data_IF_915041795110
#
_entry.id   IF_915041795110
#
_cell.length_a   1.000
_cell.length_b   1.000
_cell.length_c   1.000
_cell.angle_alpha   90.00
_cell.angle_beta   90.00
_cell.angle_gamma   90.00
#
_symmetry.space_group_name_H-M   'P 1'
#
loop_
_entity.id
_entity.type
_entity.pdbx_description
1 polymer ?
#
# COMPACT_ATOMS: atom_id res chain seq x y z
N UNK A 1 -19.71 16.74 -26.25
CA UNK A 1 -18.67 15.51 -26.03
C UNK A 1 -19.02 14.80 -24.48
N UNK A 2 -19.86 13.95 -24.84
CA UNK A 2 -20.83 13.76 -23.82
C UNK A 2 -20.34 12.80 -22.29
N UNK A 3 -18.55 12.90 -22.51
CA UNK A 3 -17.81 11.56 -21.50
C UNK A 3 -18.50 10.81 -21.63
N UNK A 4 -18.90 9.58 -22.21
CA UNK A 4 -19.11 8.63 -22.34
C UNK A 4 -18.36 6.96 -22.10
N UNK A 5 -18.31 6.05 -22.10
CA UNK A 5 -17.38 4.96 -21.86
C UNK A 5 -17.36 4.50 -20.61
N UNK A 6 -16.72 2.66 -21.15
CA UNK A 6 -16.46 1.80 -19.84
C UNK A 6 -14.97 1.72 -20.23
N UNK A 7 -14.36 2.63 -19.54
CA UNK A 7 -12.63 2.40 -19.53
C UNK A 7 -11.80 1.63 -18.86
N UNK A 8 -13.03 0.55 -17.60
CA UNK A 8 -12.50 -0.60 -16.92
C UNK A 8 -13.37 -1.69 -16.98
N UNK A 9 -12.98 -2.69 -17.84
CA UNK A 9 -13.58 -3.99 -16.98
C UNK A 9 -14.30 -4.80 -15.78
N UNK A 10 -13.63 -4.66 -14.54
CA UNK A 10 -14.09 -4.65 -13.10
C UNK A 10 -12.84 -3.96 -12.26
N UNK A 11 -13.35 -3.20 -10.94
CA UNK A 11 -12.56 -3.07 -9.96
C UNK A 11 -12.41 -3.65 -8.99
N UNK A 12 -10.91 -3.39 -8.42
CA UNK A 12 -10.74 -4.11 -6.96
C UNK A 12 -11.35 -3.05 -5.92
N UNK A 13 -11.64 -3.63 -4.99
CA UNK A 13 -12.04 -2.97 -3.42
C UNK A 13 -11.08 -3.14 -2.66
N UNK A 14 -10.69 -2.61 -1.54
CA UNK A 14 -10.51 -2.81 -0.24
C UNK A 14 -10.45 -1.15 0.81
N UNK A 15 -10.11 -2.32 1.82
CA UNK A 15 -10.04 -0.68 3.52
C UNK A 15 -8.55 -1.59 3.78
N UNK A 16 -8.35 -0.31 4.47
CA UNK A 16 -7.30 -0.44 5.76
C UNK A 16 -7.45 0.34 6.74
N UNK A 17 -6.93 0.04 8.12
CA UNK A 17 -7.51 0.61 9.00
C UNK A 17 -5.85 0.60 9.75
N UNK A 18 -5.36 1.76 10.40
CA UNK A 18 -3.77 1.89 10.86
C UNK A 18 -4.41 2.59 11.93
N UNK A 19 -3.19 2.22 12.98
CA UNK A 19 -3.26 2.54 14.50
C UNK A 19 -1.90 3.14 14.48
N UNK A 20 -1.25 4.38 14.98
CA UNK A 20 0.06 5.01 15.12
C UNK A 20 0.01 5.46 16.36
N UNK A 21 0.99 5.69 16.74
CA UNK A 21 1.57 6.55 17.89
C UNK A 21 2.71 7.53 17.54
N UNK A 22 2.48 8.70 18.00
CA UNK A 22 3.75 9.90 17.65
C UNK A 22 4.48 10.45 18.74
N UNK A 23 5.48 10.66 18.65
CA UNK A 23 6.43 11.31 19.72
C UNK A 23 6.23 12.73 19.24
N UNK A 24 5.11 13.58 20.38
CA UNK A 24 4.66 15.01 19.72
C UNK A 24 5.93 15.82 20.11
N UNK A 25 7.10 15.20 20.53
CA UNK A 25 8.36 16.26 21.27
C UNK A 25 9.70 16.28 19.97
N UNK A 26 9.92 15.00 19.40
CA UNK A 26 10.88 14.85 18.30
C UNK A 26 9.98 14.62 16.84
N UNK A 27 8.66 14.53 16.23
CA UNK A 27 7.82 14.14 15.10
C UNK A 27 8.05 12.59 14.91
N UNK A 28 8.78 11.52 15.83
CA UNK A 28 8.77 10.69 14.97
C UNK A 28 7.24 9.51 15.81
N UNK A 29 7.41 8.54 15.05
CA UNK A 29 5.65 7.54 14.95
C UNK A 29 6.17 6.24 14.67
N UNK A 30 5.61 5.66 15.30
CA UNK A 30 5.37 3.79 15.60
C UNK A 30 4.09 3.41 14.63
N UNK A 31 3.99 2.77 14.06
CA UNK A 31 3.12 1.92 13.51
C UNK A 31 2.52 0.50 14.66
N UNK A 32 1.65 1.21 15.05
CA UNK A 32 0.98 -0.27 16.24
C UNK A 32 0.45 -1.60 15.66
N UNK A 33 -0.88 -1.06 14.98
CA UNK A 33 -1.38 -1.98 13.97
C UNK A 33 -1.90 -1.45 12.75
N UNK A 34 -1.92 -2.49 11.69
CA UNK A 34 -2.69 -2.25 10.70
C UNK A 34 -3.61 -3.20 10.19
N UNK A 35 -4.96 -3.40 9.81
CA UNK A 35 -5.72 -3.94 9.39
C UNK A 35 -6.53 -4.16 7.69
N UNK A 36 -6.11 -5.18 6.81
CA UNK A 36 -6.01 -4.87 5.60
C UNK A 36 -7.06 -5.92 5.06
N UNK A 37 -8.46 -5.69 4.23
CA UNK A 37 -9.10 -5.93 4.08
C UNK A 37 -9.43 -6.27 2.20
N UNK A 38 -8.83 -6.94 1.32
CA UNK A 38 -8.73 -6.64 -0.11
C UNK A 38 -9.85 -7.61 -0.81
N UNK A 39 -10.70 -7.25 -1.94
CA UNK A 39 -11.51 -8.07 -2.68
C UNK A 39 -10.55 -8.40 -3.87
N UNK A 40 -10.25 -9.76 -3.85
CA UNK A 40 -9.46 -10.02 -4.81
C UNK A 40 -10.26 -11.53 -5.74
N UNK A 41 -11.80 -11.27 -5.46
CA UNK A 41 -12.61 -11.96 -6.22
C UNK A 41 -11.54 -13.65 -5.54
N UNK A 42 -11.76 -15.05 -6.16
CA UNK A 42 -11.28 -15.72 -6.22
C UNK A 42 -9.76 -15.93 -6.63
N UNK A 43 -8.94 -15.73 -5.59
CA UNK A 43 -7.45 -15.87 -5.65
C UNK A 43 -7.08 -16.50 -6.18
N UNK A 44 -6.00 -16.84 -7.06
CA UNK A 44 -5.68 -17.71 -8.26
C UNK A 44 -4.26 -18.42 -7.29
N UNK A 45 -3.57 -17.19 -6.28
CA UNK A 45 -2.80 -17.80 -5.38
C UNK A 45 -2.82 -16.75 -4.22
N UNK A 46 -3.16 -17.26 -3.13
CA UNK A 46 -3.58 -16.18 -2.41
C UNK A 46 -2.08 -16.06 -1.24
N UNK A 47 -1.05 -17.09 -1.18
CA UNK A 47 0.31 -16.35 -0.65
C UNK A 47 0.82 -15.52 -1.67
N UNK A 48 0.74 -15.30 -3.08
CA UNK A 48 1.36 -13.81 -3.99
C UNK A 48 0.33 -13.23 -3.20
N UNK A 49 -0.92 -13.02 -3.63
CA UNK A 49 -1.79 -11.87 -3.45
C UNK A 49 -1.46 -11.09 -2.24
N UNK A 50 -1.53 -12.15 -1.07
CA UNK A 50 -0.94 -11.78 0.03
C UNK A 50 -0.17 -10.65 0.09
N UNK A 51 1.26 -11.21 -0.42
CA UNK A 51 2.61 -10.45 -0.24
C UNK A 51 2.56 -9.05 -1.19
N UNK A 52 1.56 -9.41 -2.35
CA UNK A 52 1.49 -8.21 -3.40
C UNK A 52 1.08 -6.84 -2.22
N UNK A 53 -0.66 -7.16 -1.48
CA UNK A 53 -1.18 -6.24 -0.36
C UNK A 53 -0.23 -6.08 0.47
N UNK A 54 1.09 -6.95 0.85
CA UNK A 54 1.89 -6.10 2.25
C UNK A 54 2.54 -5.35 1.05
N UNK A 55 3.16 -5.94 0.19
CA UNK A 55 4.49 -4.77 -0.39
C UNK A 55 3.75 -3.68 -0.48
N UNK A 56 2.54 -3.36 -1.92
CA UNK A 56 2.31 -2.20 -2.08
C UNK A 56 1.60 -1.52 -0.48
N UNK A 57 1.15 -2.07 0.35
CA UNK A 57 1.10 -0.99 1.60
C UNK A 57 2.50 -0.58 2.00
N UNK A 58 3.36 -1.40 2.28
CA UNK A 58 4.70 -0.37 3.12
C UNK A 58 5.12 0.13 2.05
N UNK A 59 4.96 0.44 0.78
CA UNK A 59 5.32 1.12 -0.46
C UNK A 59 4.63 2.38 -0.31
N UNK A 60 3.73 2.37 -0.50
CA UNK A 60 2.42 3.56 0.00
C UNK A 60 2.34 4.43 1.13
N UNK A 61 2.75 3.68 2.32
CA UNK A 61 3.42 3.75 3.74
C UNK A 61 4.80 4.74 3.45
N UNK A 62 5.93 4.39 2.88
CA UNK A 62 6.47 4.68 2.29
C UNK A 62 6.66 6.05 1.66
N UNK A 63 5.98 6.46 0.51
CA UNK A 63 5.45 6.94 0.03
C UNK A 63 4.79 8.66 0.96
N UNK A 64 3.96 8.40 1.73
CA UNK A 64 3.32 9.19 2.86
C UNK A 64 3.70 9.86 3.88
N UNK A 65 5.38 8.79 4.40
CA UNK A 65 5.39 9.52 5.59
C UNK A 65 7.09 9.59 5.53
N UNK A 66 7.66 8.95 4.56
CA UNK A 66 9.61 8.45 4.54
C UNK A 66 9.77 8.93 4.02
N UNK A 67 9.66 8.75 2.61
CA UNK A 67 10.45 9.21 1.21
C UNK A 67 9.93 10.38 1.01
N UNK A 68 11.19 11.23 0.85
CA UNK A 68 11.22 12.67 0.50
C UNK A 68 12.42 12.77 -0.76
N UNK A 69 12.05 13.30 -2.18
CA UNK A 69 12.86 13.67 -3.07
C UNK A 69 13.08 15.02 -2.26
N UNK A 70 14.48 15.32 -2.47
CA UNK A 70 15.10 16.58 -2.05
C UNK A 70 16.15 17.30 -3.20
N UNK A 71 15.73 18.28 -3.48
CA UNK A 71 15.95 19.05 -5.07
C UNK A 71 16.44 20.52 -4.59
N UNK A 72 17.89 20.82 -4.96
CA UNK A 72 18.58 22.13 -5.12
C UNK A 72 17.97 23.07 -5.23
N UNK A 73 17.93 24.37 -5.56
CA UNK A 73 17.28 25.49 -6.61
C UNK A 73 17.39 25.63 -7.51
N UNK A 74 19.12 24.69 -8.38
CA UNK A 74 19.42 24.65 -9.42
C UNK A 74 19.25 23.45 -10.11
N UNK A 75 17.99 23.08 -9.63
CA UNK A 75 17.17 21.55 -10.00
C UNK A 75 18.16 20.06 -9.48
N UNK A 76 18.96 20.34 -9.58
CA UNK A 76 19.74 19.14 -9.13
C UNK A 76 19.32 18.20 -7.82
N UNK A 77 19.03 16.79 -7.87
CA UNK A 77 18.84 15.91 -6.75
C UNK A 77 19.71 16.15 -5.79
N UNK A 78 19.52 15.73 -4.62
CA UNK A 78 20.18 15.35 -3.30
C UNK A 78 20.51 14.19 -2.80
N UNK A 79 18.87 13.83 -2.12
CA UNK A 79 18.36 12.05 -2.10
C UNK A 79 19.02 11.21 -3.02
N UNK A 80 20.45 11.52 -3.40
CA UNK A 80 20.56 10.34 -4.68
C UNK A 80 21.46 8.70 -4.03
N UNK A 81 20.54 7.85 -2.92
CA UNK A 81 21.07 6.84 -2.16
C UNK A 81 20.33 7.15 -0.95
N UNK A 82 20.19 5.70 -0.59
CA UNK A 82 20.15 4.93 0.83
C UNK A 82 20.08 6.11 2.35
N UNK A 83 21.55 6.32 1.94
CA UNK A 83 21.75 7.29 2.69
C UNK A 83 20.75 8.88 3.06
N UNK A 84 19.99 9.26 2.23
CA UNK A 84 19.40 10.34 1.98
C UNK A 84 18.15 10.33 1.73
N UNK A 85 17.58 9.15 0.98
CA UNK A 85 16.50 8.43 0.59
C UNK A 85 15.83 7.47 1.56
N UNK A 86 14.90 7.41 2.46
CA UNK A 86 14.40 6.73 3.39
C UNK A 86 13.24 5.89 2.85
N UNK A 87 13.82 4.64 2.26
CA UNK A 87 12.43 3.59 2.06
C UNK A 87 12.47 3.11 3.08
N UNK A 88 10.93 2.43 3.27
CA UNK A 88 10.92 1.91 4.87
C UNK A 88 11.84 0.43 4.83
N UNK A 89 12.15 0.85 6.23
CA UNK A 89 13.21 -0.49 6.92
C UNK A 89 12.05 -1.62 7.65
N UNK A 90 12.95 -2.83 8.24
CA UNK A 90 12.34 -3.54 9.11
C UNK A 90 11.28 -2.98 10.09
N UNK A 91 12.00 -2.35 10.59
CA UNK A 91 11.16 -1.45 12.31
C UNK A 91 10.23 -0.66 11.57
N UNK A 92 9.56 -0.45 10.72
CA UNK A 92 9.08 0.72 9.91
C UNK A 92 7.41 -0.21 9.92
N UNK A 93 7.27 -0.82 9.54
CA UNK A 93 6.38 -2.11 9.52
C UNK A 93 5.66 -2.17 10.25
N UNK A 94 4.00 -2.17 10.25
CA UNK A 94 3.27 -2.31 11.49
C UNK A 94 3.68 -3.26 12.47
N UNK A 95 3.64 -3.90 13.72
CA UNK A 95 4.49 -4.36 15.04
C UNK A 95 2.56 -5.31 15.08
N UNK A 96 2.13 -5.23 14.59
CA UNK A 96 0.90 -5.93 14.01
C UNK A 96 0.34 -5.95 12.75
N UNK A 97 0.62 -6.57 11.96
CA UNK A 97 0.03 -6.51 10.65
C UNK A 97 -0.84 -7.80 10.19
N UNK A 98 -1.97 -7.73 10.18
CA UNK A 98 -3.74 -8.28 9.73
C UNK A 98 -3.92 -8.02 8.05
N UNK A 99 -3.82 -9.29 7.23
CA UNK A 99 -4.28 -9.06 5.93
C UNK A 99 -5.14 -10.01 5.44
N UNK A 100 -6.04 -10.04 5.04
CA UNK A 100 -7.39 -10.96 4.83
C UNK A 100 -7.65 -10.74 3.59
N UNK A 101 -8.45 -11.86 3.05
CA UNK A 101 -9.47 -11.96 1.39
C UNK A 101 -10.79 -11.80 1.98
N UNK A 102 -11.96 -10.99 1.12
CA UNK A 102 -13.11 -10.53 0.99
C UNK A 102 -13.41 -12.18 0.73
N UNK A 103 -14.20 -13.05 1.19
CA UNK A 103 -15.13 -14.38 1.32
C UNK A 103 -16.52 -13.99 0.12
N UNK A 104 -16.55 -15.21 -0.73
CA UNK A 104 -17.36 -14.96 -1.48
C UNK A 104 -17.37 -14.02 -2.74
N UNK A 105 -16.49 -13.21 -2.85
CA UNK A 105 -16.53 -12.18 -3.77
C UNK A 105 -16.27 -12.41 -5.21
N UNK A 106 -16.85 -13.47 -5.87
CA UNK A 106 -16.74 -14.08 -6.85
C UNK A 106 -16.45 -13.57 -8.35
N UNK A 107 -15.61 -13.10 -9.46
CA UNK A 107 -15.68 -12.10 -10.36
C UNK A 107 -15.86 -13.20 -11.71
N UNK A 108 -17.06 -12.89 -11.92
CA UNK A 108 -17.58 -13.58 -13.46
C UNK A 108 -16.44 -13.15 -14.86
N UNK A 109 -15.92 -12.36 -14.64
CA UNK A 109 -15.46 -11.52 -15.94
C UNK A 109 -14.13 -11.63 -15.95
N UNK A 110 -13.40 -12.74 -15.05
CA UNK A 110 -11.91 -12.59 -15.17
C UNK A 110 -11.48 -14.09 -14.74
N UNK A 111 -10.36 -14.96 -15.14
CA UNK A 111 -9.86 -15.84 -15.43
C UNK A 111 -10.10 -16.61 -14.00
N UNK A 112 -10.70 -17.51 -13.35
CA UNK A 112 -11.28 -18.40 -12.57
C UNK A 112 -12.00 -17.51 -11.81
N UNK A 113 -12.78 -16.80 -11.76
CA UNK A 113 -12.83 -15.34 -11.30
C UNK A 113 -12.21 -14.83 -9.86
N UNK A 114 -11.19 -14.66 -10.19
CA UNK A 114 -9.85 -13.82 -9.81
C UNK A 114 -10.42 -12.19 -9.84
N UNK A 115 -9.25 -11.52 -9.80
CA UNK A 115 -9.28 -10.16 -9.74
C UNK A 115 -7.52 -9.58 -10.02
#
# INVERSE_FOLDING_TARGET
DTNTGNPFNYFTYGAACSEVEIDCLTGDHQVLRTDIVMDLGQSLNPAIDIGQIEGAFVQGYGLFTLEEMIYLRNGAVCSKGPGAYKLPGFTDIPQTFNVSLLKGASNPRAVYSSK
#
